data_IF_840817148614
#
_entry.id   IF_840817148614
#
_cell.length_a   1.000
_cell.length_b   1.000
_cell.length_c   1.000
_cell.angle_alpha   90.00
_cell.angle_beta   90.00
_cell.angle_gamma   90.00
#
_symmetry.space_group_name_H-M   'P 1'
#
loop_
_entity.id
_entity.type
_entity.pdbx_description
1 polymer ?
#
# COMPACT_ATOMS: atom_id res chain seq x y z
N UNK A 1 91.50 -24.30 -18.03
CA UNK A 1 92.20 -23.91 -16.51
C UNK A 1 91.67 -22.21 -16.81
N UNK A 2 91.86 -21.60 -15.59
CA UNK A 2 91.63 -20.22 -15.02
C UNK A 2 90.74 -18.89 -16.17
N UNK A 3 89.75 -18.58 -15.54
CA UNK A 3 89.37 -17.27 -15.28
C UNK A 3 90.12 -16.66 -14.65
N UNK A 4 91.00 -15.00 -15.03
CA UNK A 4 89.53 -14.12 -14.27
C UNK A 4 89.33 -13.06 -14.60
N UNK A 5 87.80 -12.09 -14.03
CA UNK A 5 87.60 -11.10 -14.30
C UNK A 5 88.84 -9.57 -14.01
N UNK A 6 87.66 -9.09 -15.05
CA UNK A 6 87.32 -7.19 -14.28
C UNK A 6 86.78 -6.38 -15.57
N UNK A 7 85.30 -6.12 -15.27
CA UNK A 7 84.95 -4.71 -14.74
C UNK A 7 85.49 -3.44 -15.63
N UNK A 8 84.50 -2.89 -16.79
CA UNK A 8 84.55 -1.47 -17.00
C UNK A 8 83.03 -1.39 -17.25
N UNK A 9 81.60 -0.89 -16.61
CA UNK A 9 81.35 0.43 -16.68
C UNK A 9 81.13 1.34 -17.56
N UNK A 10 79.88 1.23 -18.14
CA UNK A 10 79.20 2.46 -18.81
C UNK A 10 77.69 1.86 -19.12
N UNK A 11 76.88 3.25 -18.46
CA UNK A 11 75.11 3.16 -18.74
C UNK A 11 74.27 2.19 -18.30
N UNK A 12 73.70 2.14 -17.38
CA UNK A 12 72.45 1.90 -16.96
C UNK A 12 71.66 2.99 -17.36
N UNK A 13 70.78 2.71 -18.36
CA UNK A 13 69.29 3.16 -18.29
C UNK A 13 68.64 3.15 -17.42
N UNK A 14 68.04 3.84 -16.47
CA UNK A 14 66.97 4.01 -15.90
C UNK A 14 65.85 3.57 -16.63
N UNK A 15 64.96 2.62 -15.77
CA UNK A 15 63.96 2.13 -16.07
C UNK A 15 62.76 3.17 -15.83
N UNK A 16 62.21 4.02 -17.01
CA UNK A 16 61.31 5.15 -16.50
C UNK A 16 60.05 4.60 -15.62
N UNK A 17 59.98 4.96 -14.41
CA UNK A 17 59.26 4.61 -13.52
C UNK A 17 57.58 5.17 -13.98
N UNK A 18 56.95 3.85 -14.08
CA UNK A 18 55.38 4.06 -14.46
C UNK A 18 54.71 4.90 -13.37
N UNK A 19 54.28 5.91 -14.31
CA UNK A 19 53.78 6.78 -13.02
C UNK A 19 52.23 5.96 -12.36
N UNK A 20 51.66 6.13 -11.40
CA UNK A 20 50.66 5.73 -10.36
C UNK A 20 50.43 4.59 -9.97
N UNK A 21 51.39 4.55 -8.63
CA UNK A 21 50.58 3.79 -7.37
C UNK A 21 50.25 4.52 -6.15
N UNK A 22 48.71 5.60 -6.44
CA UNK A 22 47.58 5.82 -5.37
C UNK A 22 47.28 4.02 -4.90
N UNK A 23 48.09 4.06 -3.83
CA UNK A 23 47.37 2.49 -2.88
C UNK A 23 46.52 3.08 -1.98
N UNK A 24 45.29 3.83 -2.79
CA UNK A 24 44.24 3.45 -2.39
C UNK A 24 43.25 2.42 -3.45
N UNK A 25 43.81 1.16 -3.09
CA UNK A 25 42.76 0.26 -3.56
C UNK A 25 41.69 -0.40 -2.61
N UNK A 26 40.70 -0.02 -3.11
CA UNK A 26 39.58 -0.63 -2.21
C UNK A 26 39.65 -1.65 -1.64
N UNK A 27 39.59 -1.46 -0.35
CA UNK A 27 39.54 -2.38 0.43
C UNK A 27 38.42 -3.19 0.19
N UNK A 28 37.92 -4.37 -0.10
CA UNK A 28 37.10 -5.31 0.04
C UNK A 28 35.98 -5.24 1.45
N UNK A 29 34.93 -4.71 0.71
CA UNK A 29 33.99 -4.69 2.17
C UNK A 29 33.69 -6.17 2.35
N UNK A 30 33.76 -6.48 3.31
CA UNK A 30 33.76 -7.57 4.12
C UNK A 30 32.01 -7.98 4.29
N UNK A 31 31.78 -8.20 3.28
CA UNK A 31 30.05 -8.44 2.99
C UNK A 31 29.64 -9.89 4.31
N UNK A 32 28.88 -9.52 4.95
CA UNK A 32 28.23 -10.33 6.07
C UNK A 32 27.19 -10.67 5.70
N UNK A 33 26.90 -11.48 4.82
CA UNK A 33 25.67 -12.62 4.11
C UNK A 33 24.21 -12.59 5.05
N UNK A 34 25.00 -13.09 6.28
CA UNK A 34 24.39 -13.44 7.69
C UNK A 34 23.61 -12.54 7.93
N UNK A 35 24.36 -11.27 8.37
CA UNK A 35 23.69 -10.03 9.08
C UNK A 35 22.71 -9.00 8.41
N UNK A 36 22.72 -9.58 6.83
CA UNK A 36 22.12 -8.88 6.34
C UNK A 36 21.02 -9.67 5.75
N UNK A 37 20.75 -10.75 5.59
CA UNK A 37 19.76 -12.11 5.69
C UNK A 37 19.09 -11.93 6.83
N UNK A 38 19.43 -11.53 8.47
CA UNK A 38 18.79 -11.21 9.38
C UNK A 38 17.75 -10.37 9.59
N UNK A 39 18.88 -8.72 8.93
CA UNK A 39 18.25 -7.60 9.16
C UNK A 39 17.03 -7.70 8.09
N UNK A 40 17.24 -8.33 6.83
CA UNK A 40 16.17 -8.44 5.75
C UNK A 40 14.66 -9.19 6.39
N UNK A 41 14.76 -10.07 6.94
CA UNK A 41 13.93 -11.34 7.70
C UNK A 41 12.99 -10.33 8.85
N UNK A 42 13.90 -9.73 9.98
CA UNK A 42 13.83 -8.73 10.41
C UNK A 42 12.58 -7.50 9.75
N UNK A 43 12.96 -6.82 9.32
CA UNK A 43 11.93 -5.85 8.01
C UNK A 43 10.76 -6.42 7.41
N UNK A 44 10.99 -7.52 7.36
CA UNK A 44 9.88 -8.27 6.69
C UNK A 44 8.55 -8.85 7.58
N UNK A 45 9.32 -9.28 9.03
CA UNK A 45 8.40 -9.84 9.99
C UNK A 45 7.73 -8.63 10.26
N UNK A 46 8.43 -7.70 10.28
CA UNK A 46 7.94 -6.07 10.95
C UNK A 46 6.94 -5.62 10.18
N UNK A 47 7.26 -5.73 8.91
CA UNK A 47 6.23 -4.90 7.78
C UNK A 47 4.93 -5.90 7.61
N UNK A 48 4.93 -7.43 7.97
CA UNK A 48 3.45 -8.35 8.12
C UNK A 48 3.29 -8.17 9.23
N UNK A 49 3.70 -8.00 10.52
CA UNK A 49 2.50 -7.58 11.65
C UNK A 49 1.96 -6.20 11.77
N UNK A 50 2.43 -5.20 11.16
CA UNK A 50 2.10 -3.82 10.66
C UNK A 50 0.74 -3.93 9.35
N UNK A 51 0.85 -4.79 8.67
CA UNK A 51 0.06 -5.48 7.49
C UNK A 51 -1.20 -6.13 8.34
N UNK A 52 -0.79 -6.61 9.04
CA UNK A 52 -1.69 -7.59 9.81
C UNK A 52 -2.77 -6.75 10.62
N UNK A 53 -2.26 -5.80 11.37
CA UNK A 53 -3.13 -4.71 12.15
C UNK A 53 -3.87 -3.74 11.59
N UNK A 54 -3.41 -3.88 9.98
CA UNK A 54 -4.39 -2.67 9.45
C UNK A 54 -5.41 -3.75 8.47
N UNK A 55 -4.86 -4.75 8.38
CA UNK A 55 -6.30 -6.18 7.82
C UNK A 55 -7.26 -5.90 8.67
N UNK A 56 -6.79 -6.21 9.96
CA UNK A 56 -7.75 -6.63 11.21
C UNK A 56 -8.71 -5.09 11.36
N UNK A 57 -8.10 -4.05 11.22
CA UNK A 57 -8.97 -2.93 11.49
C UNK A 57 -9.88 -2.53 10.29
N UNK A 58 -9.37 -3.07 8.89
CA UNK A 58 -10.21 -3.13 7.95
C UNK A 58 -11.06 -3.78 8.02
N UNK A 59 -11.34 -5.01 8.64
CA UNK A 59 -11.72 -6.27 8.29
C UNK A 59 -13.45 -5.55 9.49
N UNK A 60 -12.37 -5.13 10.82
CA UNK A 60 -13.60 -4.40 11.78
C UNK A 60 -14.62 -3.60 11.11
N UNK A 61 -13.80 -2.55 10.39
CA UNK A 61 -15.13 -1.49 9.75
C UNK A 61 -15.60 -2.12 8.70
N UNK A 62 -15.27 -2.57 7.86
CA UNK A 62 -16.32 -3.50 7.09
C UNK A 62 -17.51 -4.68 8.00
N UNK A 63 -17.17 -5.04 8.80
CA UNK A 63 -17.46 -5.59 9.54
C UNK A 63 -19.05 -4.66 10.24
N UNK A 64 -18.53 -3.53 11.06
CA UNK A 64 -19.43 -2.79 11.29
C UNK A 64 -20.72 -2.27 10.43
N UNK A 65 -19.60 -2.19 9.23
CA UNK A 65 -20.32 -1.04 8.32
C UNK A 65 -21.47 -2.15 7.43
N UNK A 66 -21.07 -3.07 7.08
CA UNK A 66 -22.14 -4.64 7.37
C UNK A 66 -23.79 -4.67 8.27
N UNK A 67 -23.15 -4.83 9.11
CA UNK A 67 -23.86 -4.63 10.46
C UNK A 67 -25.24 -3.34 10.51
N UNK A 68 -24.27 -2.39 10.49
CA UNK A 68 -25.07 -0.71 10.25
C UNK A 68 -25.91 -0.62 9.15
N UNK A 69 -25.36 -0.90 8.17
CA UNK A 69 -25.64 -0.69 6.56
C UNK A 69 -26.85 -1.90 6.54
N UNK A 70 -27.26 -2.92 6.79
CA UNK A 70 -28.27 -3.36 6.27
C UNK A 70 -29.44 -3.36 7.53
N UNK A 71 -29.14 -2.36 8.86
CA UNK A 71 -30.09 -1.81 9.54
C UNK A 71 -31.14 -1.17 8.88
N UNK A 72 -30.36 0.08 8.15
CA UNK A 72 -31.19 1.45 7.10
C UNK A 72 -31.39 1.72 5.85
N UNK A 73 -30.25 0.82 5.19
CA UNK A 73 -30.10 0.83 3.89
C UNK A 73 -31.45 0.19 3.13
N UNK A 74 -31.56 -0.99 3.76
CA UNK A 74 -32.36 -2.36 2.91
C UNK A 74 -33.62 -2.26 2.94
N UNK A 75 -34.33 -0.92 4.14
CA UNK A 75 -36.22 -0.72 4.13
C UNK A 75 -36.59 0.35 2.99
N UNK A 76 -36.90 0.09 2.03
CA UNK A 76 -38.11 0.42 1.44
C UNK A 76 -38.66 1.13 2.74
N UNK A 77 -39.03 2.06 1.93
CA UNK A 77 -40.26 3.31 2.53
C UNK A 77 -41.37 2.20 2.74
N UNK A 78 -41.73 1.68 3.34
CA UNK A 78 -42.88 0.64 3.35
C UNK A 78 -44.18 1.79 2.10
N UNK A 79 -44.25 1.37 0.96
CA UNK A 79 -45.39 1.35 0.47
C UNK A 79 -46.65 1.83 1.17
N UNK A 80 -47.44 2.77 1.19
CA UNK A 80 -48.08 3.74 1.11
C UNK A 80 -49.43 2.89 0.97
N UNK A 81 -49.84 2.26 2.42
CA UNK A 81 -50.82 0.88 1.82
C UNK A 81 -52.03 1.47 1.62
N UNK A 82 -52.59 1.62 0.08
CA UNK A 82 -54.11 1.71 -0.65
C UNK A 82 -54.82 1.90 0.50
N UNK A 83 -55.46 3.35 0.57
CA UNK A 83 -56.71 3.24 1.36
C UNK A 83 -57.82 2.49 0.98
N UNK A 84 -58.39 2.13 1.75
CA UNK A 84 -59.91 1.63 1.61
C UNK A 84 -60.69 2.63 1.02
N UNK A 85 -61.93 2.23 0.42
CA UNK A 85 -62.95 3.40 -0.47
C UNK A 85 -63.36 3.80 0.67
N UNK A 86 -63.81 3.45 1.34
CA UNK A 86 -64.45 3.82 2.91
C UNK A 86 -63.84 5.00 3.84
N UNK A 87 -62.30 4.98 3.60
CA UNK A 87 -61.51 5.68 4.22
C UNK A 87 -60.85 7.14 3.19
N UNK A 88 -60.92 6.83 2.16
CA UNK A 88 -61.35 7.42 1.29
C UNK A 88 -62.21 8.39 1.09
N UNK A 89 -63.07 8.19 1.04
CA UNK A 89 -64.54 8.86 1.08
C UNK A 89 -64.41 10.11 2.28
N UNK A 90 -64.43 9.32 3.76
CA UNK A 90 -63.87 10.41 4.79
C UNK A 90 -63.38 11.33 4.85
N UNK A 91 -62.08 11.27 4.00
CA UNK A 91 -60.85 12.05 3.87
C UNK A 91 -61.35 13.13 2.68
N UNK A 92 -61.91 12.75 2.16
CA UNK A 92 -62.99 14.00 0.74
C UNK A 92 -63.74 14.37 1.58
N UNK A 93 -64.74 14.01 2.80
CA UNK A 93 -65.97 14.63 3.12
C UNK A 93 -64.93 14.96 4.19
N UNK A 94 -63.80 15.25 4.54
CA UNK A 94 -63.24 15.78 5.61
C UNK A 94 -62.15 17.18 4.88
N UNK A 95 -62.27 16.79 3.62
CA UNK A 95 -61.83 18.36 2.94
C UNK A 95 -60.17 18.07 2.93
N UNK A 96 -59.64 16.66 3.42
CA UNK A 96 -58.07 16.54 3.18
C UNK A 96 -57.87 15.85 2.04
N UNK A 97 -58.51 15.56 1.06
CA UNK A 97 -58.23 14.84 -0.30
C UNK A 97 -59.43 15.74 -1.37
N UNK A 98 -58.75 16.25 -2.57
CA UNK A 98 -59.26 17.08 -4.01
C UNK A 98 -59.58 15.51 -4.84
N UNK A 99 -60.57 15.21 -4.67
CA UNK A 99 -60.60 13.97 -5.78
C UNK A 99 -60.67 14.41 -7.47
N UNK A 100 -61.14 16.13 -7.74
CA UNK A 100 -60.52 16.43 -8.43
C UNK A 100 -59.44 17.08 -9.03
N UNK A 101 -58.75 17.50 -8.07
CA UNK A 101 -57.44 17.95 -8.53
C UNK A 101 -56.41 17.16 -9.13
N UNK A 102 -56.67 15.78 -9.38
CA UNK A 102 -56.19 14.93 -10.44
C UNK A 102 -56.71 14.72 -11.54
N UNK A 103 -57.64 14.53 -11.97
CA UNK A 103 -58.46 15.17 -12.97
C UNK A 103 -58.41 16.04 -13.68
N UNK A 104 -57.72 17.25 -13.41
CA UNK A 104 -57.21 18.69 -13.96
C UNK A 104 -58.14 19.16 -14.55
N UNK A 105 -59.70 19.20 -13.05
CA UNK A 105 -60.65 20.16 -13.12
C UNK A 105 -60.51 21.68 -12.44
N UNK A 106 -59.37 21.78 -12.11
CA UNK A 106 -59.12 23.49 -11.33
C UNK A 106 -58.01 23.72 -12.00
#
# INVERSE_FOLDING_TARGET
MDEPKEKEKGKEKEPEKPAGDTEEGDKPEIYKPIDDANLAAKRLEDANKERRELLDKEEELLAKRALGGRAEGGRQAPAEKPISDVEFSRKVDRGEVNPLAEDGFI
#
